data_IF_784323725198
#
_entry.id   IF_784323725198
#
_cell.length_a   1.000
_cell.length_b   1.000
_cell.length_c   1.000
_cell.angle_alpha   90.00
_cell.angle_beta   90.00
_cell.angle_gamma   90.00
#
_symmetry.space_group_name_H-M   'P 1'
#
loop_
_entity.id
_entity.type
_entity.pdbx_description
1 polymer ?
#
# COMPACT_ATOMS: atom_id res chain seq x y z
N UNK A 1 -5.26 -8.49 -36.63
CA UNK A 1 -5.44 -8.60 -34.83
C UNK A 1 -4.87 -7.03 -34.45
N UNK A 2 -5.21 -6.24 -34.58
CA UNK A 2 -4.75 -4.77 -34.14
C UNK A 2 -4.68 -5.14 -32.42
N UNK A 3 -4.07 -4.52 -31.68
CA UNK A 3 -3.53 -5.12 -30.55
C UNK A 3 -3.57 -3.68 -29.72
N UNK A 4 -4.73 -3.70 -28.94
CA UNK A 4 -5.35 -2.18 -28.48
C UNK A 4 -4.34 -1.83 -27.52
N UNK A 5 -3.93 -0.45 -28.12
CA UNK A 5 -2.73 0.52 -27.73
C UNK A 5 -3.42 1.26 -26.25
N UNK A 6 -3.28 0.06 -25.40
CA UNK A 6 -3.59 0.70 -24.03
C UNK A 6 -3.59 2.16 -23.52
N UNK A 7 -4.11 3.21 -22.90
CA UNK A 7 -3.67 4.63 -22.32
C UNK A 7 -2.63 4.37 -21.26
N UNK A 8 -1.88 5.42 -20.94
CA UNK A 8 -0.93 4.78 -19.89
C UNK A 8 -1.41 4.88 -18.45
N UNK A 9 -2.48 5.26 -18.43
CA UNK A 9 -3.76 5.03 -16.74
C UNK A 9 -3.98 3.26 -16.85
N UNK A 10 -4.02 2.72 -17.86
CA UNK A 10 -4.69 1.57 -18.03
C UNK A 10 -3.55 0.59 -17.72
N UNK A 11 -2.45 0.87 -17.92
CA UNK A 11 -1.16 0.10 -17.98
C UNK A 11 -1.30 0.35 -16.62
N UNK A 12 -0.98 1.43 -15.84
CA UNK A 12 -0.84 1.05 -14.11
C UNK A 12 -1.33 0.49 -13.60
N UNK A 13 -3.36 0.88 -13.90
CA UNK A 13 -3.92 -0.01 -13.44
C UNK A 13 -4.02 -1.86 -13.38
N UNK A 14 -3.23 -2.28 -14.42
CA UNK A 14 -2.57 -3.71 -14.93
C UNK A 14 -1.41 -3.76 -13.51
N UNK A 15 -0.82 -2.93 -13.19
CA UNK A 15 0.42 -3.39 -12.58
C UNK A 15 0.06 -3.26 -11.55
N UNK A 16 -0.59 -2.37 -10.72
CA UNK A 16 -0.64 -1.65 -9.60
C UNK A 16 -1.93 -2.27 -8.83
N UNK A 17 -2.43 -3.28 -7.82
CA UNK A 17 -3.37 -3.88 -7.75
C UNK A 17 -4.58 -2.58 -6.95
N UNK A 18 -3.88 -1.91 -6.26
CA UNK A 18 -4.89 -0.83 -5.25
C UNK A 18 -4.84 0.25 -6.36
N UNK A 19 -5.06 0.44 -7.54
CA UNK A 19 -5.47 1.45 -8.32
C UNK A 19 -6.95 0.90 -9.04
N UNK A 20 -6.96 -0.63 -8.75
CA UNK A 20 -8.46 -1.47 -8.86
C UNK A 20 -9.76 -1.20 -8.25
N UNK A 21 -8.62 -1.00 -7.01
CA UNK A 21 -9.93 -0.23 -6.13
C UNK A 21 -10.38 1.07 -5.83
N UNK A 22 -9.44 1.78 -7.22
CA UNK A 22 -9.57 2.96 -6.85
C UNK A 22 -10.96 3.71 -8.35
N UNK A 23 -11.56 4.92 -8.25
CA UNK A 23 -12.16 5.34 -9.40
C UNK A 23 -11.63 5.57 -10.41
N UNK A 24 -11.82 5.53 -11.86
CA UNK A 24 -11.35 5.87 -12.84
C UNK A 24 -10.29 7.46 -12.78
N UNK A 25 -9.80 7.31 -13.30
CA UNK A 25 -8.72 8.71 -13.68
C UNK A 25 -8.06 9.13 -12.50
N UNK A 26 -7.70 8.36 -11.46
CA UNK A 26 -6.87 8.11 -10.38
C UNK A 26 -5.82 8.08 -10.57
N UNK A 27 -4.84 9.02 -9.95
CA UNK A 27 -3.11 9.20 -10.72
C UNK A 27 -2.63 9.15 -9.14
N UNK A 28 -1.46 8.41 -9.68
CA UNK A 28 -0.46 7.76 -8.26
C UNK A 28 0.40 8.40 -8.46
N UNK A 29 1.01 8.45 -7.48
CA UNK A 29 2.33 9.24 -6.89
C UNK A 29 3.17 8.76 -6.13
N UNK A 30 4.02 8.56 -6.66
CA UNK A 30 5.24 8.02 -5.96
C UNK A 30 6.67 8.41 -5.49
N UNK A 31 5.65 8.83 -3.72
CA UNK A 31 7.34 9.23 -2.87
C UNK A 31 8.15 8.54 -2.73
N UNK A 32 8.85 7.25 -3.61
CA UNK A 32 10.32 7.06 -3.45
C UNK A 32 10.77 7.81 -4.09
N UNK A 33 10.40 8.21 -5.49
CA UNK A 33 11.07 8.93 -6.17
C UNK A 33 11.33 10.77 -5.91
N UNK A 34 10.81 10.99 -4.58
CA UNK A 34 11.03 12.45 -4.64
C UNK A 34 9.25 12.91 -4.10
N UNK A 35 8.97 14.34 -3.18
CA UNK A 35 8.36 14.74 -2.94
C UNK A 35 7.55 15.39 -4.02
N UNK A 36 6.18 15.09 -4.15
CA UNK A 36 5.34 15.25 -4.56
C UNK A 36 4.78 16.93 -4.20
N UNK A 37 5.07 18.15 -5.43
CA UNK A 37 4.56 19.31 -5.37
C UNK A 37 2.82 19.50 -5.37
N UNK A 38 1.77 20.54 -5.13
CA UNK A 38 0.93 20.53 -4.86
C UNK A 38 0.13 20.73 -5.65
N UNK A 39 0.90 21.86 -6.94
CA UNK A 39 0.65 21.63 -8.40
C UNK A 39 0.72 20.34 -9.45
N UNK A 40 0.71 19.07 -8.95
CA UNK A 40 0.97 17.93 -9.66
C UNK A 40 -0.62 16.93 -8.87
N UNK A 41 -1.10 17.58 -8.52
CA UNK A 41 -2.32 17.19 -7.74
C UNK A 41 -3.47 17.76 -8.30
N UNK A 42 -4.59 17.09 -9.22
CA UNK A 42 -5.68 17.81 -9.47
C UNK A 42 -6.58 18.17 -8.12
N UNK A 43 -7.01 19.32 -8.45
CA UNK A 43 -7.96 19.98 -7.47
C UNK A 43 -9.32 18.83 -7.95
N UNK A 44 -10.04 18.13 -6.19
CA UNK A 44 -10.96 17.02 -6.27
C UNK A 44 -10.58 15.72 -7.01
N UNK A 45 -9.68 15.39 -7.44
CA UNK A 45 -9.31 14.52 -8.17
C UNK A 45 -8.88 13.38 -7.41
N UNK A 46 -9.46 12.15 -7.09
CA UNK A 46 -8.85 10.89 -6.73
C UNK A 46 -7.20 10.49 -6.80
N UNK A 47 -6.56 10.36 -5.50
CA UNK A 47 -5.63 10.67 -5.84
C UNK A 47 -4.76 9.25 -5.01
N UNK A 48 -3.68 8.25 -5.20
CA UNK A 48 -3.00 7.22 -4.32
C UNK A 48 -1.60 7.76 -4.17
N UNK A 49 -1.07 8.21 -3.00
CA UNK A 49 0.67 8.25 -2.81
C UNK A 49 0.61 6.33 -2.48
N UNK A 50 2.11 6.34 -3.04
CA UNK A 50 2.76 5.35 -2.67
C UNK A 50 4.35 5.53 -1.90
N UNK A 51 4.15 4.61 -0.72
CA UNK A 51 6.12 4.54 -0.57
C UNK A 51 6.21 3.55 0.30
N UNK A 52 7.59 2.89 0.10
CA UNK A 52 8.23 1.85 0.84
C UNK A 52 9.18 2.28 1.66
N UNK A 53 9.60 3.12 2.01
CA UNK A 53 10.48 3.86 3.12
C UNK A 53 10.18 3.42 4.43
N UNK A 54 11.51 2.81 5.13
CA UNK A 54 11.02 3.29 6.78
C UNK A 54 10.43 4.52 7.47
N UNK A 55 9.18 4.00 8.36
CA UNK A 55 8.16 4.98 8.57
C UNK A 55 7.20 5.72 7.28
N UNK A 56 7.46 5.12 6.16
CA UNK A 56 6.11 5.19 4.95
C UNK A 56 4.76 5.52 5.45
N UNK A 57 4.48 5.31 6.47
CA UNK A 57 3.10 5.70 7.12
C UNK A 57 3.10 7.49 7.45
N UNK A 58 3.95 7.89 8.55
CA UNK A 58 4.17 9.05 8.29
C UNK A 58 4.73 10.09 7.91
N UNK A 59 5.38 9.66 6.73
CA UNK A 59 5.72 10.28 5.11
C UNK A 59 4.61 10.24 4.42
N UNK A 60 3.76 9.11 3.97
CA UNK A 60 2.51 9.28 3.68
C UNK A 60 1.64 10.41 4.17
N UNK A 61 0.92 10.23 5.44
CA UNK A 61 0.24 11.13 6.27
C UNK A 61 0.79 12.72 6.38
N UNK A 62 2.03 12.80 6.31
CA UNK A 62 2.57 14.67 5.86
C UNK A 62 2.21 14.90 4.58
N UNK A 63 2.54 13.86 3.56
CA UNK A 63 2.12 13.82 2.35
C UNK A 63 1.38 14.64 1.63
N UNK A 64 0.13 13.49 2.45
CA UNK A 64 -1.28 14.00 2.63
C UNK A 64 -2.29 15.59 2.89
N UNK A 65 -1.35 15.78 4.24
CA UNK A 65 -1.55 16.89 4.67
C UNK A 65 -1.30 18.32 4.01
N UNK A 66 0.33 17.95 3.69
CA UNK A 66 0.81 19.08 2.62
C UNK A 66 0.29 19.36 1.15
N UNK A 67 -0.42 18.57 0.97
CA UNK A 67 -0.89 18.43 -0.50
C UNK A 67 -2.61 18.87 -0.16
N UNK A 68 -3.08 18.83 0.83
CA UNK A 68 -4.77 18.79 1.10
C UNK A 68 -5.60 17.81 0.38
N UNK A 69 -4.79 16.60 0.84
CA UNK A 69 -5.05 15.25 0.45
C UNK A 69 -6.19 14.66 1.88
N UNK A 70 -7.21 14.74 1.91
CA UNK A 70 -8.27 13.86 2.38
C UNK A 70 -7.99 12.06 2.52
N UNK A 71 -7.32 11.72 3.58
CA UNK A 71 -7.08 10.03 3.19
C UNK A 71 -8.37 9.20 3.46
N UNK A 72 -9.14 8.55 2.39
CA UNK A 72 -10.12 8.20 2.59
C UNK A 72 -10.04 6.37 3.27
N UNK A 73 -8.43 6.00 2.71
CA UNK A 73 -8.10 4.33 2.97
C UNK A 73 -7.08 4.84 2.77
N UNK A 74 -6.05 3.49 3.86
CA UNK A 74 -4.95 3.09 4.10
C UNK A 74 -4.52 2.06 3.79
N UNK A 75 -3.38 1.38 3.07
CA UNK A 75 -2.94 -0.33 2.70
C UNK A 75 -1.75 0.13 2.89
N UNK A 76 -1.56 -1.36 3.77
CA UNK A 76 -0.36 -1.95 3.81
C UNK A 76 -0.15 -3.22 2.48
N UNK A 77 0.63 -2.74 1.88
CA UNK A 77 1.24 -3.84 1.06
C UNK A 77 2.38 -5.16 1.18
N UNK A 78 2.14 -6.37 0.88
CA UNK A 78 3.03 -7.09 1.06
C UNK A 78 3.29 -8.06 0.03
N UNK A 79 5.01 -8.46 0.01
CA UNK A 79 5.73 -8.25 0.69
C UNK A 79 6.42 -6.80 0.56
N UNK A 80 5.95 -6.08 -1.03
CA UNK A 80 6.45 -5.09 -1.66
C UNK A 80 5.74 -4.11 -2.28
N UNK A 81 6.07 -2.89 -2.96
CA UNK A 81 5.16 -2.54 -3.67
C UNK A 81 5.86 -3.04 -4.83
N UNK A 82 6.54 -3.37 -5.51
CA UNK A 82 7.23 -3.67 -6.90
C UNK A 82 6.72 -5.29 -6.94
N UNK A 83 6.83 -5.91 -5.92
CA UNK A 83 5.68 -7.29 -5.99
C UNK A 83 5.07 -7.16 -4.98
N UNK A 84 3.49 -6.65 -4.94
CA UNK A 84 2.31 -7.20 -4.27
C UNK A 84 2.05 -8.60 -4.75
N UNK A 85 2.00 -9.37 -3.74
CA UNK A 85 0.99 -10.11 -3.38
C UNK A 85 -0.20 -10.06 -2.38
N UNK A 86 0.09 -8.86 -1.54
CA UNK A 86 -1.21 -8.85 -0.84
C UNK A 86 -1.45 -7.60 -0.40
N UNK A 87 -2.65 -6.81 -0.37
CA UNK A 87 -3.11 -5.92 -0.11
C UNK A 87 -4.01 -5.74 1.08
N UNK A 88 -3.62 -5.41 2.45
CA UNK A 88 -4.49 -5.04 3.66
C UNK A 88 -4.93 -3.85 4.06
N UNK A 89 -5.76 -3.56 4.68
CA UNK A 89 -6.37 -2.49 4.64
C UNK A 89 -5.50 -2.01 5.93
N UNK A 90 -5.31 -0.64 6.66
CA UNK A 90 -4.71 -0.55 7.45
C UNK A 90 -4.83 -0.28 9.16
N UNK A 91 -6.01 -1.20 9.29
CA UNK A 91 -7.03 -0.96 10.79
C UNK A 91 -6.67 -2.02 11.24
N UNK A 92 -6.98 -2.52 12.12
CA UNK A 92 -7.15 -3.25 13.30
C UNK A 92 -7.27 -4.40 13.12
N UNK A 93 -8.52 -4.78 12.77
CA UNK A 93 -9.69 -5.86 12.65
C UNK A 93 -8.63 -6.56 11.39
N UNK A 94 -8.29 -5.53 10.13
CA UNK A 94 -7.50 -6.43 9.03
C UNK A 94 -6.53 -6.82 8.96
N UNK A 95 -5.66 -6.36 9.97
CA UNK A 95 -4.43 -6.72 10.09
C UNK A 95 -4.11 -7.69 11.19
N UNK A 96 -5.30 -7.88 12.25
CA UNK A 96 -5.37 -9.43 13.01
C UNK A 96 -5.78 -10.31 12.38
N UNK A 97 -6.79 -10.03 11.13
CA UNK A 97 -7.06 -11.13 10.33
C UNK A 97 -6.40 -11.71 9.30
N UNK A 98 -5.24 -11.14 8.65
CA UNK A 98 -4.36 -11.20 8.29
C UNK A 98 -3.07 -12.09 8.63
N UNK A 99 -2.85 -12.05 9.79
CA UNK A 99 -1.89 -12.62 10.77
C UNK A 99 -2.42 -13.97 11.27
N UNK A 100 -3.81 -13.88 11.57
CA UNK A 100 -4.45 -15.05 12.05
C UNK A 100 -4.78 -16.23 11.29
N UNK A 101 -5.52 -15.30 9.98
CA UNK A 101 -6.19 -16.62 8.91
C UNK A 101 -5.51 -16.56 7.43
N UNK A 102 -4.42 -15.61 6.89
CA UNK A 102 -4.17 -15.50 5.67
C UNK A 102 -2.25 -15.80 5.78
N UNK A 103 -1.93 -15.40 6.58
CA UNK A 103 -0.43 -15.68 6.81
C UNK A 103 -0.19 -16.84 7.40
N UNK A 104 0.69 -17.93 6.09
CA UNK A 104 0.63 -18.74 7.13
C UNK A 104 2.50 -19.14 6.25
N UNK A 105 3.10 -20.38 7.21
CA UNK A 105 4.68 -20.57 6.45
C UNK A 105 3.85 -22.30 5.48
N UNK A 106 4.60 -21.83 4.13
CA UNK A 106 4.43 -23.07 3.41
C UNK A 106 5.79 -24.36 4.30
N UNK A 107 4.35 -25.43 4.32
CA UNK A 107 5.82 -27.05 4.77
C UNK A 107 7.01 -27.12 3.72
N UNK A 108 8.06 -27.15 4.01
CA UNK A 108 9.01 -27.60 3.39
C UNK A 108 10.16 -26.54 2.88
N UNK A 109 9.89 -25.28 3.60
CA UNK A 109 10.93 -24.40 4.04
C UNK A 109 12.06 -24.74 4.57
N UNK A 110 13.16 -24.46 4.66
CA UNK A 110 14.95 -24.16 5.04
C UNK A 110 14.64 -23.77 5.85
N UNK A 111 13.87 -22.89 6.13
CA UNK A 111 13.72 -21.43 7.23
C UNK A 111 12.30 -21.55 7.71
N UNK A 112 11.35 -22.94 7.93
CA UNK A 112 10.20 -22.98 8.50
C UNK A 112 10.25 -22.52 9.73
N UNK A 113 11.30 -23.03 10.85
CA UNK A 113 11.29 -23.06 12.31
C UNK A 113 11.27 -21.68 12.59
N UNK A 114 12.14 -20.53 12.22
CA UNK A 114 12.06 -18.75 12.56
C UNK A 114 11.15 -18.56 11.64
N UNK A 115 10.61 -18.80 10.41
CA UNK A 115 9.41 -18.22 9.88
C UNK A 115 8.64 -18.58 10.56
N UNK A 116 8.21 -19.66 11.34
CA UNK A 116 6.97 -19.61 12.15
C UNK A 116 7.09 -18.99 13.43
N UNK A 117 8.49 -18.81 14.39
CA UNK A 117 8.88 -18.02 15.23
C UNK A 117 8.34 -16.89 15.29
N UNK A 118 8.96 -16.15 13.67
CA UNK A 118 8.29 -14.72 13.31
C UNK A 118 6.76 -14.61 13.47
N UNK A 119 5.77 -15.50 12.40
CA UNK A 119 4.90 -15.67 12.01
C UNK A 119 3.90 -15.41 13.45
N UNK A 120 4.11 -16.27 14.76
CA UNK A 120 3.98 -16.71 16.06
C UNK A 120 4.27 -14.83 16.78
N UNK A 121 5.17 -14.22 16.38
CA UNK A 121 5.02 -12.93 17.65
C UNK A 121 4.28 -11.91 16.50
N UNK A 122 4.65 -12.28 15.23
CA UNK A 122 3.77 -11.15 14.46
C UNK A 122 2.21 -10.91 14.83
N UNK A 123 1.88 -12.41 15.14
CA UNK A 123 0.25 -12.28 15.43
C UNK A 123 -0.02 -11.86 17.15
N UNK A 124 1.00 -12.03 18.15
CA UNK A 124 1.09 -11.20 19.17
C UNK A 124 1.59 -9.26 19.14
N UNK A 125 1.81 -8.99 18.10
CA UNK A 125 2.74 -7.98 18.16
C UNK A 125 1.53 -6.94 18.13
N UNK A 126 1.19 -5.27 18.97
CA UNK A 126 0.55 -4.80 19.02
C UNK A 126 0.25 -4.35 17.02
N UNK A 127 -1.42 -3.91 16.95
CA UNK A 127 -1.61 -3.37 15.43
C UNK A 127 -0.41 -2.69 14.59
N UNK A 128 -0.11 -1.55 16.02
CA UNK A 128 0.48 -0.24 15.60
C UNK A 128 2.69 -0.33 15.11
N UNK A 129 2.45 -1.57 15.68
CA UNK A 129 3.93 -2.32 15.37
C UNK A 129 4.01 -2.76 13.94
N UNK A 130 3.10 -3.81 13.78
CA UNK A 130 2.97 -4.41 12.27
C UNK A 130 2.88 -3.73 11.27
N UNK A 131 1.84 -2.22 11.56
CA UNK A 131 1.76 -1.50 10.96
C UNK A 131 2.91 -0.49 10.63
N UNK A 132 3.53 -0.13 11.62
CA UNK A 132 4.89 0.80 11.45
C UNK A 132 5.93 0.34 11.00
N UNK A 133 6.13 -1.17 10.92
CA UNK A 133 7.34 -1.86 10.33
C UNK A 133 6.96 -2.26 8.96
N UNK A 134 5.80 -2.65 8.61
CA UNK A 134 5.46 -2.79 7.25
C UNK A 134 5.97 -1.55 6.51
N UNK A 135 7.08 -1.85 5.16
CA UNK A 135 7.32 -0.38 4.83
C UNK A 135 6.60 0.19 3.66
N UNK A 136 6.27 -1.12 2.67
CA UNK A 136 5.12 -0.71 1.26
C UNK A 136 3.37 -0.28 1.82
N UNK A 137 3.31 0.66 1.89
CA UNK A 137 2.11 1.31 1.86
C UNK A 137 1.15 2.35 0.92
N UNK A 138 0.53 2.16 0.69
CA UNK A 138 -0.70 2.71 -0.63
C UNK A 138 -1.84 4.02 0.57
N UNK A 139 -1.83 5.34 0.56
CA UNK A 139 -2.95 5.70 0.49
C UNK A 139 -3.29 5.94 -0.74
N UNK A 140 -5.32 6.14 -0.19
CA UNK A 140 -5.85 6.17 -0.78
C UNK A 140 -6.31 7.43 -0.51
N UNK A 141 -6.82 8.72 -1.36
CA UNK A 141 -7.38 9.84 -0.95
C UNK A 141 -8.33 10.94 -1.70
N UNK A 142 -8.48 12.07 -1.69
CA UNK A 142 -8.93 12.87 -2.27
C UNK A 142 -8.25 14.37 -1.98
N UNK A 143 -8.08 15.24 -3.01
CA UNK A 143 -7.78 16.41 -2.46
C UNK A 143 -8.66 17.12 -2.54
N UNK A 144 -8.63 18.05 -1.44
CA UNK A 144 -9.78 19.11 -1.09
C UNK A 144 -9.11 20.67 -0.82
#
# INVERSE_FOLDING_TARGET
MTNPVLAPGDRARLISPWLQLCPPGTIEHDLRRGPVRPGEVSADGPVVLIDQHPRSRRRLQRAARELGVVPEREFVVLPTLDRPMVVVDDVEEAVRHFWTAVATVPPGLAFAVPASAALALARLAPWRWTGAVAPARVLVGRRR
#
